data_IF_326114066810
#
_entry.id   IF_326114066810
#
_cell.length_a   1.000
_cell.length_b   1.000
_cell.length_c   1.000
_cell.angle_alpha   90.00
_cell.angle_beta   90.00
_cell.angle_gamma   90.00
#
_symmetry.space_group_name_H-M   'P 1'
#
loop_
_entity.id
_entity.type
_entity.pdbx_description
1 polymer ?
#
# COMPACT_ATOMS: atom_id res chain seq x y z
N UNK A 1 -2.47 -4.02 5.26
CA UNK A 1 -3.11 -3.83 6.83
C UNK A 1 -3.66 -5.57 6.59
N UNK A 2 -4.09 -5.83 7.53
CA UNK A 2 -4.56 -6.99 8.16
C UNK A 2 -5.86 -7.47 7.00
N UNK A 3 -6.70 -6.42 6.46
CA UNK A 3 -7.94 -6.75 5.91
C UNK A 3 -7.34 -7.86 4.68
N UNK A 4 -6.45 -6.65 3.73
CA UNK A 4 -5.71 -7.23 2.85
C UNK A 4 -5.02 -8.60 2.53
N UNK A 5 -3.99 -8.95 3.89
CA UNK A 5 -3.46 -10.24 3.85
C UNK A 5 -4.46 -10.95 3.53
N UNK A 6 -5.97 -11.31 4.13
CA UNK A 6 -6.40 -12.38 4.74
C UNK A 6 -7.57 -11.97 2.99
N UNK A 7 -7.33 -11.20 2.43
CA UNK A 7 -8.12 -10.99 0.99
C UNK A 7 -7.15 -11.56 -0.15
N UNK A 8 -5.83 -11.73 0.35
CA UNK A 8 -5.22 -12.40 -0.51
C UNK A 8 -5.34 -13.69 -1.22
N UNK A 9 -6.11 -14.29 -0.53
CA UNK A 9 -6.34 -15.86 -0.71
C UNK A 9 -7.40 -15.87 -1.45
N UNK A 10 -8.29 -14.85 -1.16
CA UNK A 10 -9.50 -15.13 -1.80
C UNK A 10 -9.90 -14.15 -3.28
N UNK A 11 -8.98 -12.83 -3.21
CA UNK A 11 -8.46 -12.17 -4.63
C UNK A 11 -7.41 -11.99 -4.71
N UNK A 12 -6.32 -12.97 -5.34
CA UNK A 12 -4.81 -13.10 -5.63
C UNK A 12 -4.88 -11.66 -6.54
N UNK A 13 -5.66 -11.81 -7.77
CA UNK A 13 -5.46 -10.92 -8.81
C UNK A 13 -5.19 -9.28 -8.39
N UNK A 14 -6.08 -9.13 -7.41
CA UNK A 14 -6.17 -7.73 -7.00
C UNK A 14 -5.64 -6.99 -5.38
N UNK A 15 -5.03 -7.95 -5.12
CA UNK A 15 -4.15 -7.67 -3.98
C UNK A 15 -2.45 -8.10 -4.17
N UNK A 16 -1.87 -6.99 -3.98
CA UNK A 16 -0.39 -6.79 -4.29
C UNK A 16 0.57 -6.94 -2.99
N UNK A 17 1.04 -8.06 -2.66
CA UNK A 17 2.36 -8.39 -2.18
C UNK A 17 4.01 -7.92 -2.42
N UNK A 18 4.30 -8.21 -1.66
CA UNK A 18 5.92 -7.44 -1.41
C UNK A 18 6.29 -6.60 -2.31
N UNK A 19 5.68 -5.69 -2.30
CA UNK A 19 5.94 -4.37 -3.33
C UNK A 19 7.37 -4.03 -2.82
N UNK A 20 7.91 -3.60 -1.51
CA UNK A 20 9.05 -2.86 -1.57
C UNK A 20 10.22 -3.88 -2.16
N UNK A 21 9.98 -5.22 -2.62
CA UNK A 21 11.01 -6.14 -3.07
C UNK A 21 11.03 -5.33 -5.18
N UNK A 22 10.04 -4.90 -5.32
CA UNK A 22 9.91 -4.23 -6.85
C UNK A 22 10.07 -2.90 -7.25
N UNK A 23 10.56 -1.97 -5.78
CA UNK A 23 10.30 -0.64 -5.52
C UNK A 23 12.04 -0.60 -6.71
N UNK A 24 11.90 0.94 -7.94
CA UNK A 24 13.05 1.18 -8.21
C UNK A 24 13.45 -0.04 -9.15
N UNK A 25 11.84 -0.52 -9.70
CA UNK A 25 11.72 -1.45 -10.91
C UNK A 25 10.86 -0.87 -11.82
N UNK A 26 11.28 -1.31 -13.54
CA UNK A 26 9.90 -0.73 -14.09
C UNK A 26 8.30 -1.48 -14.19
N UNK A 27 8.47 -2.44 -12.61
CA UNK A 27 7.20 -3.41 -12.37
C UNK A 27 5.90 -2.31 -12.41
N UNK A 28 4.92 -2.80 -13.00
CA UNK A 28 3.52 -2.44 -12.57
C UNK A 28 2.25 -3.39 -12.20
N UNK A 29 2.15 -3.01 -11.49
CA UNK A 29 0.96 -3.99 -10.76
C UNK A 29 -0.39 -3.39 -12.01
N UNK A 30 -1.24 -4.75 -12.67
CA UNK A 30 -2.59 -4.38 -13.05
C UNK A 30 -3.35 -4.46 -12.29
N UNK A 31 -4.08 -3.56 -11.88
CA UNK A 31 -5.07 -3.94 -10.72
C UNK A 31 -7.02 -3.06 -11.60
N UNK A 32 -7.87 -4.02 -12.21
CA UNK A 32 -8.55 -3.75 -13.12
C UNK A 32 -8.76 -2.53 -14.15
N UNK A 33 -7.35 -2.93 -14.67
CA UNK A 33 -6.81 -2.23 -16.14
C UNK A 33 -6.29 -0.89 -15.59
N UNK A 34 -6.35 -0.54 -14.19
CA UNK A 34 -5.27 0.29 -14.03
C UNK A 34 -3.82 -0.23 -13.73
N UNK A 35 -2.61 0.77 -14.25
CA UNK A 35 -1.42 0.37 -13.67
C UNK A 35 -0.59 1.36 -12.66
N UNK A 36 -0.58 0.56 -11.84
CA UNK A 36 0.15 1.02 -10.29
C UNK A 36 1.43 0.85 -10.55
N UNK A 37 2.31 1.99 -10.14
CA UNK A 37 3.85 1.88 -9.70
C UNK A 37 4.02 1.54 -8.64
N UNK A 38 5.49 0.58 -8.24
CA UNK A 38 5.38 0.16 -6.60
C UNK A 38 5.65 1.51 -5.38
N UNK A 39 6.01 2.68 -6.26
CA UNK A 39 5.88 4.04 -5.87
C UNK A 39 4.82 4.33 -5.13
N UNK A 40 4.04 3.97 -5.92
CA UNK A 40 2.37 4.50 -5.67
C UNK A 40 1.79 3.36 -4.76
N UNK A 41 2.00 2.41 -5.08
CA UNK A 41 1.14 1.43 -3.97
C UNK A 41 1.71 1.69 -2.88
N UNK A 42 3.13 1.67 -2.29
CA UNK A 42 3.85 2.02 -1.05
C UNK A 42 3.16 3.27 -1.08
N UNK A 43 3.34 4.76 -1.47
CA UNK A 43 2.57 5.56 -1.14
C UNK A 43 1.07 5.55 -0.73
N UNK A 44 0.39 4.41 -0.76
CA UNK A 44 -0.88 4.35 -0.35
C UNK A 44 -1.11 3.69 0.54
N UNK A 45 0.55 2.91 0.98
CA UNK A 45 0.35 2.57 2.34
C UNK A 45 1.00 2.90 3.17
N UNK A 46 1.71 3.89 3.56
CA UNK A 46 2.30 4.77 3.61
C UNK A 46 1.49 6.07 4.07
N UNK A 47 0.19 6.15 3.48
CA UNK A 47 -0.73 6.87 3.39
C UNK A 47 -1.76 6.59 4.75
N UNK A 48 -2.16 5.05 4.57
CA UNK A 48 -2.69 4.30 5.79
C UNK A 48 -2.12 4.35 6.81
N UNK A 49 -1.07 4.34 6.74
CA UNK A 49 -0.19 3.75 8.33
C UNK A 49 -0.43 5.16 8.92
N UNK A 50 0.17 6.84 7.89
CA UNK A 50 -0.35 7.69 8.65
C UNK A 50 -1.42 7.99 9.65
N UNK A 51 -2.61 8.02 8.85
CA UNK A 51 -3.91 7.92 9.04
C UNK A 51 -4.34 7.12 10.49
N UNK A 52 -4.04 5.58 10.22
CA UNK A 52 -3.59 5.24 11.50
C UNK A 52 -3.44 5.22 13.21
N UNK A 53 -2.01 6.13 12.60
CA UNK A 53 -0.97 6.91 13.46
C UNK A 53 -1.84 8.52 13.85
N UNK A 54 -2.26 8.86 13.00
CA UNK A 54 -3.02 9.96 13.50
C UNK A 54 -4.08 9.75 14.07
N UNK A 55 -5.34 8.49 13.70
CA UNK A 55 -6.43 8.22 14.79
C UNK A 55 -5.92 7.97 15.93
N UNK A 56 -4.84 7.21 16.62
CA UNK A 56 -4.30 7.01 17.34
C UNK A 56 -4.12 8.09 18.96
N UNK A 57 -3.68 9.02 17.68
CA UNK A 57 -2.38 10.05 18.40
C UNK A 57 -3.77 11.38 18.39
N UNK A 58 -4.60 11.51 17.54
CA UNK A 58 -5.92 12.57 17.36
C UNK A 58 -5.27 13.58 16.81
N UNK A 59 -3.95 13.86 16.35
CA UNK A 59 -3.33 15.06 16.03
C UNK A 59 -2.92 14.74 14.55
N UNK A 60 -2.42 15.30 13.75
CA UNK A 60 -2.21 15.17 12.43
C UNK A 60 -0.32 15.23 12.53
N UNK A 61 0.20 13.94 11.89
CA UNK A 61 1.45 13.91 11.40
C UNK A 61 1.82 14.19 10.03
N UNK A 62 2.93 15.21 10.09
CA UNK A 62 3.66 15.65 9.11
C UNK A 62 5.04 15.34 8.57
N UNK A 63 5.48 14.47 9.49
CA UNK A 63 7.10 14.21 9.47
C UNK A 63 7.06 12.91 9.79
N UNK A 64 7.82 11.61 9.00
CA UNK A 64 8.22 10.27 9.18
C UNK A 64 9.42 10.31 9.15
N UNK A 65 10.28 9.07 10.08
CA UNK A 65 11.99 8.86 9.27
C UNK A 65 11.38 7.44 8.67
#
# INVERSE_FOLDING_TARGET
GRIARRQAITNPERTVLSVKRRMGTDYKADIDGKKYSPQEISAMILQKMKTDAEAYLGEKITQAV
#
